data_IF_994022849725
#
_entry.id   IF_994022849725
#
_cell.length_a   1.000
_cell.length_b   1.000
_cell.length_c   1.000
_cell.angle_alpha   90.00
_cell.angle_beta   90.00
_cell.angle_gamma   90.00
#
_symmetry.space_group_name_H-M   'P 1'
#
loop_
_entity.id
_entity.type
_entity.pdbx_description
1 polymer ?
#
# COMPACT_ATOMS: atom_id res chain seq x y z
N UNK A 1 -14.25 -19.36 13.34
CA UNK A 1 -15.47 -18.72 14.50
C UNK A 1 -14.60 -16.71 13.87
N UNK A 2 -13.06 -16.56 15.03
CA UNK A 2 -13.21 -15.19 14.59
C UNK A 2 -12.38 -15.51 13.33
N UNK A 3 -12.70 -15.40 12.16
CA UNK A 3 -12.42 -14.94 10.73
C UNK A 3 -13.35 -14.53 10.21
N UNK A 4 -15.02 -15.01 10.72
CA UNK A 4 -15.86 -14.31 10.07
C UNK A 4 -16.13 -13.38 11.30
N UNK A 5 -16.21 -13.20 12.26
CA UNK A 5 -16.50 -11.88 12.89
C UNK A 5 -15.40 -11.34 12.51
N UNK A 6 -13.93 -11.20 12.49
CA UNK A 6 -13.41 -10.20 12.02
C UNK A 6 -13.86 -9.24 10.57
N UNK A 7 -13.94 -10.21 9.81
CA UNK A 7 -14.55 -10.37 8.17
C UNK A 7 -15.52 -9.42 8.46
N UNK A 8 -16.63 -9.84 9.10
CA UNK A 8 -17.79 -8.65 9.35
C UNK A 8 -17.62 -7.51 10.28
N UNK A 9 -16.54 -7.49 11.15
CA UNK A 9 -16.10 -6.43 11.91
C UNK A 9 -15.68 -5.42 10.54
N UNK A 10 -14.96 -5.53 9.94
CA UNK A 10 -14.07 -4.95 8.79
C UNK A 10 -15.15 -4.04 8.11
N UNK A 11 -16.45 -5.00 7.63
CA UNK A 11 -17.39 -4.78 6.45
C UNK A 11 -18.09 -3.35 7.28
N UNK A 12 -18.65 -4.04 8.27
CA UNK A 12 -18.99 -2.85 9.35
C UNK A 12 -18.07 -1.96 9.90
N UNK A 13 -17.29 -1.67 9.75
CA UNK A 13 -16.09 -0.50 10.11
C UNK A 13 -16.29 0.10 9.06
N UNK A 14 -16.22 -0.28 7.37
CA UNK A 14 -15.84 0.62 6.34
C UNK A 14 -17.19 1.21 5.74
N UNK A 15 -18.13 0.40 6.66
CA UNK A 15 -19.90 1.35 6.35
C UNK A 15 -20.05 2.29 7.26
N UNK A 16 -19.44 2.25 8.88
CA UNK A 16 -19.27 3.42 9.46
C UNK A 16 -18.32 4.59 8.83
N UNK A 17 -17.04 4.24 8.39
CA UNK A 17 -16.31 5.38 7.97
C UNK A 17 -16.96 5.83 6.35
N UNK A 18 -17.77 5.08 5.75
CA UNK A 18 -18.26 5.65 4.17
C UNK A 18 -19.81 6.72 4.94
N UNK A 19 -20.32 6.73 5.99
CA UNK A 19 -21.05 7.11 6.38
C UNK A 19 -20.92 8.44 6.83
N UNK A 20 -19.88 8.12 7.81
CA UNK A 20 -19.02 9.43 7.95
C UNK A 20 -18.74 10.31 7.43
N UNK A 21 -17.89 9.86 6.58
CA UNK A 21 -17.10 10.99 5.11
C UNK A 21 -18.47 11.39 4.14
N UNK A 22 -19.59 10.71 4.09
CA UNK A 22 -20.71 11.35 3.10
C UNK A 22 -21.58 12.21 3.78
N UNK A 23 -21.19 12.15 5.05
CA UNK A 23 -22.24 13.33 5.73
C UNK A 23 -21.89 14.83 5.47
N UNK A 24 -23.40 15.30 4.91
CA UNK A 24 -22.95 16.55 4.92
C UNK A 24 -22.17 17.62 5.58
N UNK A 25 -22.45 17.34 6.99
CA UNK A 25 -22.02 18.42 8.03
C UNK A 25 -20.57 18.11 7.93
N UNK A 26 -19.71 17.15 7.38
CA UNK A 26 -18.10 17.25 7.48
C UNK A 26 -17.82 18.27 6.22
N UNK A 27 -18.86 18.58 5.27
CA UNK A 27 -18.07 18.89 3.89
C UNK A 27 -18.72 21.00 4.33
N UNK A 28 -20.11 21.07 5.09
CA UNK A 28 -20.54 22.19 4.88
C UNK A 28 -19.44 23.64 5.25
N UNK A 29 -18.60 23.39 5.88
CA UNK A 29 -17.94 24.40 6.28
C UNK A 29 -16.21 24.68 5.31
N UNK A 30 -16.32 25.18 4.79
CA UNK A 30 -15.39 25.98 3.97
C UNK A 30 -13.99 25.99 5.33
N UNK A 31 -12.91 25.34 5.21
CA UNK A 31 -11.45 25.86 6.24
C UNK A 31 -11.13 26.90 5.51
N UNK A 32 -11.40 28.00 6.51
CA UNK A 32 -10.61 29.33 6.09
C UNK A 32 -8.53 29.01 6.05
N UNK A 33 -8.62 27.83 7.03
CA UNK A 33 -6.89 27.71 7.33
C UNK A 33 -6.94 26.71 5.87
N UNK A 34 -5.79 27.27 5.30
CA UNK A 34 -4.72 26.90 4.18
C UNK A 34 -3.64 26.16 4.91
N UNK A 35 -3.41 24.79 4.57
CA UNK A 35 -2.52 24.02 5.16
C UNK A 35 -1.19 24.26 4.62
N UNK A 36 -0.09 24.21 5.14
CA UNK A 36 1.21 24.40 4.38
C UNK A 36 1.99 22.91 4.54
N UNK A 37 2.94 23.36 3.93
CA UNK A 37 3.94 22.61 3.39
C UNK A 37 3.81 21.60 4.86
N UNK A 38 4.96 23.05 6.09
CA UNK A 38 5.22 22.69 7.49
C UNK A 38 4.33 22.56 8.09
N UNK A 39 2.77 22.01 8.13
CA UNK A 39 1.56 21.65 8.85
C UNK A 39 1.49 19.94 8.34
N UNK A 40 1.97 19.87 7.11
CA UNK A 40 1.89 18.50 6.37
C UNK A 40 3.12 17.57 7.25
N UNK A 41 4.10 18.48 7.11
CA UNK A 41 5.56 17.63 7.61
C UNK A 41 5.57 17.28 8.53
N UNK A 42 4.60 18.32 9.97
CA UNK A 42 4.49 17.87 11.60
C UNK A 42 3.43 16.85 11.91
N UNK A 43 2.65 17.05 10.87
CA UNK A 43 1.45 15.51 10.66
C UNK A 43 2.45 14.54 10.31
N UNK A 44 3.10 14.16 9.25
CA UNK A 44 3.64 13.04 8.80
C UNK A 44 4.42 12.56 9.55
N UNK A 45 5.22 13.41 10.51
CA UNK A 45 6.62 12.97 11.46
C UNK A 45 5.88 12.94 12.98
N UNK A 46 4.98 13.93 12.93
CA UNK A 46 3.96 13.32 14.55
C UNK A 46 3.09 11.90 14.20
N UNK A 47 1.20 12.91 14.31
CA UNK A 47 0.33 11.78 14.13
C UNK A 47 0.42 10.41 13.02
N UNK A 48 0.78 11.02 11.93
CA UNK A 48 1.01 10.05 11.43
C UNK A 48 2.64 8.63 10.80
N UNK A 49 3.63 9.22 11.95
CA UNK A 49 4.68 8.51 11.46
C UNK A 49 4.80 7.34 11.71
N UNK A 50 3.72 6.21 12.88
CA UNK A 50 4.01 4.89 12.53
C UNK A 50 3.04 4.35 11.24
N UNK A 51 2.20 4.74 10.65
CA UNK A 51 1.71 4.55 9.51
C UNK A 51 2.79 4.75 8.36
N UNK A 52 3.22 5.60 8.10
CA UNK A 52 4.28 6.02 7.36
C UNK A 52 5.74 5.39 7.27
N UNK A 53 5.93 4.75 8.01
CA UNK A 53 6.81 4.06 8.90
C UNK A 53 6.35 2.97 8.49
N UNK A 54 5.32 2.04 8.47
CA UNK A 54 4.91 0.91 7.93
C UNK A 54 4.17 0.57 6.71
N UNK A 55 4.19 1.89 5.63
CA UNK A 55 4.36 2.09 4.42
C UNK A 55 5.56 2.14 3.42
N UNK A 56 6.46 2.55 3.95
CA UNK A 56 7.97 2.46 3.76
C UNK A 56 8.46 0.95 3.93
N UNK A 57 7.87 0.55 4.78
CA UNK A 57 8.26 -1.21 5.02
C UNK A 57 7.44 -2.07 3.94
N UNK A 58 6.56 -1.64 3.56
CA UNK A 58 5.57 -2.26 3.08
C UNK A 58 6.14 -2.15 1.39
N UNK A 59 6.30 -0.88 0.70
CA UNK A 59 6.71 -0.54 -0.12
C UNK A 59 8.42 -0.82 -0.78
N UNK A 60 9.10 -1.02 0.14
CA UNK A 60 10.74 -1.89 0.19
C UNK A 60 10.34 -3.30 0.41
N UNK A 61 9.37 -3.73 0.67
CA UNK A 61 9.26 -5.07 0.30
C UNK A 61 8.75 -5.30 -1.01
N UNK A 62 7.69 -4.62 -1.60
CA UNK A 62 7.44 -4.55 -2.57
C UNK A 62 8.54 -4.00 -4.05
N UNK A 63 9.76 -3.51 -3.37
CA UNK A 63 11.17 -3.25 -4.44
C UNK A 63 11.41 -4.52 -4.63
N UNK A 64 12.26 -4.98 -3.38
CA UNK A 64 12.60 -6.73 -3.20
C UNK A 64 11.80 -7.75 -3.90
N UNK A 65 10.53 -7.39 -3.82
CA UNK A 65 9.89 -8.63 -4.42
C UNK A 65 9.74 -8.29 -6.15
N UNK A 66 9.80 -7.11 -6.19
CA UNK A 66 10.46 -6.98 -7.91
C UNK A 66 11.73 -7.23 -8.58
N UNK A 67 12.67 -6.79 -7.66
CA UNK A 67 13.61 -7.42 -7.91
C UNK A 67 14.16 -8.77 -8.07
N UNK A 68 13.36 -9.44 -7.37
CA UNK A 68 13.86 -11.51 -7.03
C UNK A 68 12.67 -11.64 -8.14
N UNK A 69 11.42 -11.11 -9.08
CA UNK A 69 11.18 -11.50 -10.24
C UNK A 69 12.08 -11.84 -11.44
N UNK A 70 12.12 -10.17 -11.22
CA UNK A 70 13.70 -9.54 -12.87
C UNK A 70 14.55 -10.96 -12.75
N UNK A 71 15.36 -11.10 -11.47
CA UNK A 71 16.11 -12.02 -11.14
C UNK A 71 16.24 -13.19 -11.74
N UNK A 72 14.74 -13.58 -11.20
CA UNK A 72 14.75 -15.36 -11.31
C UNK A 72 13.85 -15.35 -13.05
N UNK A 73 13.51 -14.39 -13.56
CA UNK A 73 13.42 -14.26 -15.49
C UNK A 73 14.51 -14.44 -15.46
N UNK A 74 15.78 -13.58 -15.49
CA UNK A 74 17.23 -13.87 -15.83
C UNK A 74 17.84 -15.18 -15.45
N UNK A 75 17.46 -15.69 -14.46
CA UNK A 75 18.28 -17.01 -14.35
C UNK A 75 17.42 -18.31 -15.29
N UNK A 76 16.44 -18.09 -15.50
CA UNK A 76 15.25 -19.12 -16.27
C UNK A 76 15.94 -18.67 -17.80
N UNK A 77 16.28 -17.77 -18.48
CA UNK A 77 16.71 -16.86 -19.37
C UNK A 77 18.66 -17.67 -19.46
N UNK A 78 18.99 -17.67 -18.80
CA UNK A 78 20.69 -18.09 -18.29
C UNK A 78 20.69 -19.78 -18.74
N UNK A 79 19.85 -20.50 -17.92
CA UNK A 79 19.92 -21.93 -17.93
C UNK A 79 19.12 -22.45 -19.64
N UNK A 80 17.95 -21.67 -19.57
CA UNK A 80 18.25 -22.17 -21.28
C UNK A 80 18.87 -21.87 -21.93
N UNK A 81 20.53 -20.95 -21.96
CA UNK A 81 21.08 -20.32 -22.93
C UNK A 81 22.00 -21.52 -22.35
N UNK A 82 22.44 -22.39 -21.09
CA UNK A 82 23.19 -23.13 -21.20
C UNK A 82 23.03 -24.61 -21.37
N UNK A 83 21.48 -24.72 -21.45
CA UNK A 83 21.08 -26.42 -21.32
C UNK A 83 20.81 -26.87 -22.50
N UNK A 84 21.71 -25.44 -23.56
CA UNK A 84 21.60 -26.12 -25.46
C UNK A 84 19.60 -25.74 -25.80
N UNK A 85 19.20 -24.75 -25.43
CA UNK A 85 17.76 -24.23 -25.87
C UNK A 85 17.55 -23.80 -27.41
N UNK A 86 18.71 -24.24 -28.23
CA UNK A 86 18.86 -24.00 -29.43
C UNK A 86 19.06 -25.24 -30.60
N UNK A 87 18.37 -26.31 -30.29
CA UNK A 87 18.89 -27.60 -30.89
C UNK A 87 17.28 -28.23 -31.64
N UNK A 88 15.91 -27.74 -30.70
CA UNK A 88 14.67 -27.49 -31.48
C UNK A 88 14.58 -26.95 -32.63
N UNK A 89 14.95 -27.23 -33.55
CA UNK A 89 14.55 -26.77 -35.21
C UNK A 89 14.34 -28.33 -35.97
#
# INVERSE_FOLDING_TARGET
MLSILSRVGLVFLGAVLIAAVSADSVWQDSSDYTITTGDLASAMFGEWALPLLALGFLMAMAMVGAAYLVRDERLVNLKWELDGGENDD
#
